data_IF_332505906604
#
_entry.id   IF_332505906604
#
_cell.length_a   1.000
_cell.length_b   1.000
_cell.length_c   1.000
_cell.angle_alpha   90.00
_cell.angle_beta   90.00
_cell.angle_gamma   90.00
#
_symmetry.space_group_name_H-M   'P 1'
#
loop_
_entity.id
_entity.type
_entity.pdbx_description
1 polymer ?
#
# COMPACT_ATOMS: atom_id res chain seq x y z
N UNK A 1 5.14 15.64 -10.44
CA UNK A 1 5.18 14.96 -9.35
C UNK A 1 4.44 15.60 -7.94
N UNK A 2 3.79 14.85 -7.36
CA UNK A 2 2.54 15.52 -6.25
C UNK A 2 3.96 15.44 -4.96
N UNK A 3 3.13 16.61 -4.58
CA UNK A 3 4.29 17.26 -3.32
C UNK A 3 3.87 16.75 -2.19
N UNK A 4 4.49 16.76 -0.53
CA UNK A 4 3.66 16.34 0.21
C UNK A 4 2.64 17.45 0.62
N UNK A 5 3.16 18.71 0.57
CA UNK A 5 1.83 19.56 1.21
C UNK A 5 0.78 19.43 0.27
N UNK A 6 0.52 18.87 -1.19
CA UNK A 6 -0.71 18.71 -1.58
C UNK A 6 -1.25 17.68 -1.04
N UNK A 7 -0.65 16.73 -0.95
CA UNK A 7 -1.06 15.11 -0.26
C UNK A 7 -1.42 15.46 0.73
N UNK A 8 -1.36 16.46 1.46
CA UNK A 8 -2.08 16.92 2.68
C UNK A 8 -3.12 17.61 3.01
N UNK A 9 -3.31 18.93 1.54
CA UNK A 9 -4.22 19.11 1.52
C UNK A 9 -5.31 18.54 0.86
N UNK A 10 -4.85 17.44 0.05
CA UNK A 10 -6.23 16.93 -0.13
C UNK A 10 -6.60 15.99 0.71
N UNK A 11 -5.62 15.35 1.56
CA UNK A 11 -6.25 14.85 3.00
C UNK A 11 -7.28 15.33 3.71
N UNK A 12 -6.84 16.75 3.59
CA UNK A 12 -8.00 17.67 4.46
C UNK A 12 -9.07 17.41 3.62
N UNK A 13 -9.52 17.50 2.03
CA UNK A 13 -10.56 17.30 1.54
C UNK A 13 -10.85 16.06 1.92
N UNK A 14 -10.61 15.10 1.54
CA UNK A 14 -10.72 13.32 1.58
C UNK A 14 -11.62 13.74 2.77
N UNK A 15 -11.27 14.27 3.97
CA UNK A 15 -11.48 14.26 5.52
C UNK A 15 -13.33 14.77 5.41
N UNK A 16 -13.38 15.71 4.20
CA UNK A 16 -14.65 16.24 4.54
C UNK A 16 -15.74 15.55 3.85
N UNK A 17 -14.81 15.46 2.47
CA UNK A 17 -15.64 15.41 1.36
C UNK A 17 -15.81 13.42 0.76
N UNK A 18 -14.91 12.83 1.36
CA UNK A 18 -14.53 11.41 1.11
C UNK A 18 -13.16 12.00 -0.13
N UNK A 19 -12.54 10.40 -0.35
CA UNK A 19 -11.87 10.43 -1.48
C UNK A 19 -11.97 10.47 -2.89
N UNK A 20 -13.21 10.24 -2.97
CA UNK A 20 -14.11 9.90 -4.37
C UNK A 20 -13.21 8.34 -5.49
N UNK A 21 -12.29 8.02 -4.56
CA UNK A 21 -11.72 6.58 -5.37
C UNK A 21 -12.50 5.41 -5.05
N UNK A 22 -12.94 4.96 -6.43
CA UNK A 22 -13.94 4.00 -6.61
C UNK A 22 -13.18 2.30 -6.28
N UNK A 23 -14.13 1.35 -5.42
CA UNK A 23 -13.44 0.26 -5.05
C UNK A 23 -12.35 -0.33 -5.90
N UNK A 24 -12.76 -0.32 -7.34
CA UNK A 24 -12.76 -0.82 -8.44
C UNK A 24 -11.44 -0.66 -9.00
N UNK A 25 -11.27 0.77 -8.47
CA UNK A 25 -10.14 1.60 -9.54
C UNK A 25 -8.67 0.80 -8.43
N UNK A 26 -8.64 0.22 -7.56
CA UNK A 26 -7.87 0.18 -6.49
C UNK A 26 -6.99 -1.33 -7.11
N UNK A 27 -8.09 -1.89 -7.94
CA UNK A 27 -7.26 -3.58 -8.36
C UNK A 27 -5.87 -3.04 -9.09
N UNK A 28 -4.74 -4.13 -8.81
CA UNK A 28 -4.18 -4.29 -9.45
C UNK A 28 -2.54 -4.20 -8.81
N UNK A 29 -1.55 -3.92 -9.39
CA UNK A 29 -0.27 -3.78 -8.61
C UNK A 29 0.07 -2.21 -8.88
N UNK A 30 0.80 -1.91 -7.30
CA UNK A 30 1.05 -0.34 -7.11
C UNK A 30 2.59 -0.70 -6.47
N UNK A 31 3.34 0.16 -7.33
CA UNK A 31 4.68 0.39 -6.69
C UNK A 31 5.17 1.72 -6.26
N UNK A 32 5.94 1.26 -5.17
CA UNK A 32 6.14 2.50 -3.96
C UNK A 32 6.88 3.78 -4.22
N UNK A 33 6.81 4.49 -4.72
CA UNK A 33 7.50 5.79 -5.09
C UNK A 33 8.20 6.47 -3.88
N UNK A 34 7.45 6.83 -3.26
CA UNK A 34 8.02 8.06 -1.79
C UNK A 34 6.72 7.69 -1.21
N UNK A 35 7.77 8.10 -0.02
CA UNK A 35 7.44 8.24 1.27
C UNK A 35 7.74 9.47 2.60
N UNK A 36 6.95 9.71 2.98
CA UNK A 36 7.19 11.02 3.88
C UNK A 36 6.31 10.70 5.22
N UNK A 37 7.05 11.54 6.25
CA UNK A 37 6.68 11.71 7.83
C UNK A 37 5.27 11.84 8.11
N UNK A 38 4.99 12.02 9.23
CA UNK A 38 3.46 12.43 9.58
C UNK A 38 2.93 13.96 9.16
N UNK A 39 4.06 14.58 9.10
CA UNK A 39 4.16 16.24 9.10
C UNK A 39 4.93 16.42 7.13
N UNK A 40 4.65 15.54 6.56
CA UNK A 40 4.98 15.69 4.85
C UNK A 40 6.80 16.22 4.64
N UNK A 41 7.17 15.64 5.97
CA UNK A 41 9.25 15.64 5.90
C UNK A 41 9.73 14.50 5.84
N UNK A 42 10.28 14.51 4.32
CA UNK A 42 11.42 13.26 3.74
C UNK A 42 11.52 12.63 5.20
N UNK A 43 11.93 11.09 5.44
CA UNK A 43 12.19 10.59 6.74
C UNK A 43 13.47 10.80 6.08
N UNK A 44 14.24 11.01 7.37
CA UNK A 44 15.85 10.92 7.51
C UNK A 44 16.33 9.88 7.37
N UNK A 45 17.85 10.52 6.45
CA UNK A 45 18.88 9.42 5.60
C UNK A 45 19.27 8.39 6.48
N UNK A 46 19.17 7.07 5.61
CA UNK A 46 19.30 5.93 6.62
C UNK A 46 18.28 4.55 6.67
N UNK A 47 17.25 4.86 6.78
CA UNK A 47 15.60 3.95 6.91
C UNK A 47 14.97 4.21 5.42
N UNK A 48 14.85 5.51 5.00
CA UNK A 48 14.27 5.84 3.59
C UNK A 48 14.87 4.93 2.46
N UNK A 49 16.33 4.94 2.07
CA UNK A 49 16.66 4.58 1.11
C UNK A 49 16.50 3.01 0.60
N UNK A 50 16.45 2.61 2.45
CA UNK A 50 16.46 1.00 2.18
C UNK A 50 14.79 0.64 1.51
N UNK A 51 13.87 1.27 2.33
CA UNK A 51 12.14 1.18 1.36
C UNK A 51 12.31 1.19 0.24
N UNK A 52 12.48 2.14 -0.54
CA UNK A 52 12.30 2.43 -2.00
C UNK A 52 13.55 1.63 -2.70
N UNK A 53 14.69 1.28 -2.01
CA UNK A 53 15.43 0.07 -2.62
C UNK A 53 14.88 -1.40 -2.94
N UNK A 54 14.16 -1.50 -2.00
CA UNK A 54 13.49 -2.92 -1.63
C UNK A 54 12.26 -3.24 -2.68
N UNK A 55 12.31 -2.16 -3.76
CA UNK A 55 10.71 -2.49 -4.87
C UNK A 55 9.60 -2.77 -4.01
N UNK A 56 9.12 -2.06 -2.90
CA UNK A 56 7.88 -2.56 -2.52
C UNK A 56 6.82 -2.32 -3.26
N UNK A 57 5.98 -3.40 -3.43
CA UNK A 57 5.25 -3.61 -4.14
C UNK A 57 3.95 -4.30 -3.39
N UNK A 58 2.71 -3.24 -3.66
CA UNK A 58 1.08 -3.62 -3.21
C UNK A 58 0.33 -4.02 -4.12
N UNK A 59 -0.22 -5.45 -4.15
CA UNK A 59 -1.00 -5.92 -5.43
C UNK A 59 -2.76 -6.13 -4.14
N UNK A 60 -3.72 -5.91 -5.16
CA UNK A 60 -4.64 -5.74 -4.87
C UNK A 60 -5.49 -6.00 -5.43
N UNK A 61 -6.41 -7.07 -5.27
CA UNK A 61 -7.25 -8.13 -5.93
C UNK A 61 -8.47 -7.82 -5.49
N UNK A 62 -9.53 -8.35 -6.56
CA UNK A 62 -10.76 -8.25 -5.72
C UNK A 62 -11.92 -9.40 -6.68
N UNK A 63 -11.82 -10.55 -5.65
CA UNK A 63 -12.46 -12.31 -6.18
C UNK A 63 -14.04 -12.15 -5.25
N UNK A 64 -14.98 -12.49 -6.04
CA UNK A 64 -16.69 -12.02 -5.27
C UNK A 64 -16.73 -11.74 -4.28
N UNK A 65 -16.30 -10.44 -4.19
CA UNK A 65 -16.13 -8.88 -3.55
C UNK A 65 -15.28 -8.80 -2.41
N UNK A 66 -14.51 -9.98 -1.83
CA UNK A 66 -13.55 -9.88 -0.56
C UNK A 66 -11.96 -9.49 -1.81
N UNK A 67 -11.35 -8.74 -1.16
CA UNK A 67 -10.87 -7.97 -1.23
C UNK A 67 -9.27 -9.04 -0.37
N UNK A 68 -8.20 -9.50 -1.55
CA UNK A 68 -6.87 -9.67 -1.69
C UNK A 68 -5.93 -8.45 -1.20
N UNK A 69 -5.09 -8.77 -0.29
CA UNK A 69 -3.94 -7.58 -0.50
C UNK A 69 -2.50 -8.82 0.03
N UNK A 70 -1.71 -8.32 -1.48
CA UNK A 70 -0.44 -8.62 -1.33
C UNK A 70 0.40 -7.47 -1.23
N UNK A 71 1.49 -7.51 -0.62
CA UNK A 71 2.71 -6.63 0.34
C UNK A 71 4.04 -7.58 -0.22
N UNK A 72 4.79 -7.17 -1.14
CA UNK A 72 5.92 -7.74 -1.53
C UNK A 72 7.38 -6.79 -1.76
N UNK A 73 8.38 -7.18 -1.14
CA UNK A 73 9.95 -6.58 -1.26
C UNK A 73 11.12 -7.61 -1.94
N UNK A 74 11.71 -6.64 -2.84
CA UNK A 74 12.83 -7.44 -3.75
C UNK A 74 14.11 -6.75 -2.63
N UNK A 75 14.53 -7.66 -3.02
CA UNK A 75 16.43 -7.43 -2.09
C UNK A 75 17.43 -8.23 -3.21
N UNK A 76 17.89 -7.79 -4.50
CA UNK A 76 18.33 -8.71 -5.40
C UNK A 76 17.50 -10.02 -5.83
N UNK A 77 18.11 -10.76 -5.37
CA UNK A 77 17.24 -11.98 -5.80
C UNK A 77 16.18 -12.99 -4.66
N UNK A 78 16.36 -12.19 -3.64
CA UNK A 78 15.50 -12.35 -2.42
C UNK A 78 14.40 -11.78 -2.58
N UNK A 79 13.10 -12.62 -2.14
CA UNK A 79 12.04 -11.87 -2.16
C UNK A 79 11.07 -12.23 -0.84
N UNK A 80 11.03 -11.34 -0.33
CA UNK A 80 10.06 -11.21 0.82
C UNK A 80 8.21 -10.96 0.26
N UNK A 81 7.12 -11.89 0.41
CA UNK A 81 6.07 -11.47 -0.01
C UNK A 81 5.02 -12.24 1.41
N UNK A 82 4.24 -11.00 1.76
CA UNK A 82 2.66 -11.04 2.83
C UNK A 82 1.99 -10.90 1.88
N UNK A 83 0.85 -12.15 2.22
CA UNK A 83 -0.46 -12.42 1.71
C UNK A 83 -1.33 -12.32 2.49
N UNK A 84 -2.52 -11.64 2.72
CA UNK A 84 -3.85 -11.87 3.55
C UNK A 84 -4.89 -11.37 2.88
N UNK A 85 -6.19 -11.21 3.29
CA UNK A 85 -7.33 -10.87 3.48
C UNK A 85 -7.17 -9.06 3.63
N UNK A 86 -8.32 -8.22 2.68
CA UNK A 86 -8.37 -6.72 3.10
C UNK A 86 -10.08 -6.42 2.66
N UNK A 87 -9.90 -5.21 3.38
CA UNK A 87 -11.74 -5.06 3.28
C UNK A 87 -11.67 -3.49 3.58
N UNK A 88 -12.35 -2.90 2.21
CA UNK A 88 -12.53 -1.41 2.56
C UNK A 88 -13.41 -0.59 2.92
N UNK A 89 -13.70 0.66 3.93
CA UNK A 89 -14.43 0.97 4.44
C UNK A 89 -14.68 2.15 4.56
N UNK A 90 -16.10 3.00 4.69
CA UNK A 90 -16.51 4.52 4.27
C UNK A 90 -16.00 5.14 3.46
N UNK A 91 -16.15 6.54 3.38
CA UNK A 91 -16.33 7.49 1.95
C UNK A 91 -14.64 7.88 1.59
N UNK A 92 -14.11 8.13 2.89
CA UNK A 92 -12.69 8.25 3.10
C UNK A 92 -12.30 6.30 2.86
N UNK A 93 -11.75 6.07 1.97
CA UNK A 93 -11.96 4.10 2.18
C UNK A 93 -10.80 3.71 3.05
N UNK A 94 -10.78 3.99 4.02
CA UNK A 94 -9.78 2.63 5.39
C UNK A 94 -9.50 1.25 4.64
N UNK A 95 -8.65 0.99 3.60
CA UNK A 95 -8.39 -0.25 3.29
C UNK A 95 -7.73 -0.96 4.29
N UNK A 96 -8.22 -1.52 5.33
CA UNK A 96 -7.70 -2.63 6.71
C UNK A 96 -7.38 -3.81 6.05
N UNK A 97 -6.55 -4.25 6.74
CA UNK A 97 -5.93 -5.91 6.64
C UNK A 97 -5.76 -6.71 7.43
N UNK A 98 -5.24 -7.94 6.95
CA UNK A 98 -4.07 -8.86 7.95
C UNK A 98 -3.95 -9.77 7.02
N UNK A 99 -2.69 -9.80 7.14
CA UNK A 99 -1.50 -10.91 6.14
C UNK A 99 -1.72 -12.32 7.00
N UNK A 100 -2.35 -13.65 6.32
CA UNK A 100 -2.15 -14.82 7.35
C UNK A 100 -1.16 -15.41 6.35
N UNK A 101 -0.38 -14.99 5.99
CA UNK A 101 1.20 -15.77 5.64
C UNK A 101 1.71 -15.03 4.91
N UNK A 102 3.30 -15.76 5.49
CA UNK A 102 4.73 -15.40 4.79
C UNK A 102 5.49 -16.04 3.59
N UNK A 103 6.26 -15.90 2.64
CA UNK A 103 6.69 -16.68 1.93
C UNK A 103 8.28 -15.52 1.85
N UNK A 104 9.24 -16.57 1.69
CA UNK A 104 10.35 -15.91 1.55
C UNK A 104 11.08 -16.80 0.39
N UNK A 105 11.62 -16.50 -1.01
CA UNK A 105 12.10 -16.68 -1.91
C UNK A 105 13.37 -16.18 -2.38
N UNK A 106 14.24 -17.20 -3.06
CA UNK A 106 16.02 -16.57 -3.81
C UNK A 106 15.54 -17.25 -4.64
N UNK A 107 16.51 -16.37 -5.81
CA UNK A 107 16.39 -16.70 -7.20
C UNK A 107 15.12 -17.49 -7.75
N UNK A 108 14.04 -17.18 -7.61
CA UNK A 108 12.74 -18.09 -7.56
C UNK A 108 12.45 -19.14 -6.85
N UNK A 109 13.43 -19.79 -6.28
CA UNK A 109 13.02 -20.84 -5.39
C UNK A 109 12.43 -20.50 -3.84
N UNK A 110 10.92 -21.26 -3.70
CA UNK A 110 10.97 -20.82 -2.05
C UNK A 110 11.35 -21.52 -0.68
N UNK A 111 11.78 -20.65 -0.21
CA UNK A 111 13.01 -20.92 1.27
C UNK A 111 12.03 -20.80 2.43
N UNK A 112 10.91 -19.96 2.40
CA UNK A 112 10.03 -20.66 3.53
C UNK A 112 8.53 -20.57 3.01
N UNK A 113 7.81 -21.18 3.37
CA UNK A 113 6.30 -20.65 3.46
C UNK A 113 5.67 -20.74 4.85
N UNK A 114 5.47 -19.70 5.48
CA UNK A 114 4.45 -19.59 7.25
C UNK A 114 3.40 -19.34 6.84
N UNK A 115 2.04 -19.84 7.79
CA UNK A 115 1.00 -18.88 7.81
C UNK A 115 1.40 -18.41 9.39
N UNK A 116 0.74 -16.56 9.20
CA UNK A 116 1.27 -16.13 10.53
C UNK A 116 -0.44 -15.75 11.40
N UNK A 117 -0.12 -15.39 12.11
CA UNK A 117 -1.26 -15.16 13.08
C UNK A 117 -1.89 -13.41 12.94
N UNK A 118 -3.18 -13.96 12.78
CA UNK A 118 -4.03 -12.65 11.93
C UNK A 118 -3.85 -11.93 13.25
N UNK A 119 -3.66 -10.25 12.83
CA UNK A 119 -3.86 -9.25 13.72
C UNK A 119 -5.30 -9.29 14.75
N UNK A 120 -4.43 -8.78 16.07
CA UNK A 120 -6.41 -8.45 16.77
C UNK A 120 -6.62 -7.51 16.69
N UNK A 121 -7.91 -7.51 16.60
CA UNK A 121 -9.24 -6.39 16.25
C UNK A 121 -8.81 -4.57 17.02
N UNK A 122 -7.96 -5.23 17.98
CA UNK A 122 -7.57 -3.57 18.23
C UNK A 122 -6.34 -3.21 17.13
N UNK A 123 -5.72 -3.82 16.64
CA UNK A 123 -4.18 -3.88 16.03
C UNK A 123 -4.45 -3.94 14.35
N UNK A 124 -5.92 -3.89 13.95
CA UNK A 124 -5.62 -4.23 12.55
C UNK A 124 -5.10 -2.77 11.84
N UNK A 125 -4.14 -3.42 11.15
CA UNK A 125 -3.26 -2.55 10.01
C UNK A 125 -4.57 -1.55 8.86
N UNK A 126 -4.04 -0.47 8.55
CA UNK A 126 -4.82 -0.27 7.36
C UNK A 126 -3.96 1.15 6.70
N UNK A 127 -4.40 1.24 5.72
CA UNK A 127 -4.30 2.52 4.98
C UNK A 127 -5.54 3.47 4.93
N UNK A 128 -5.05 4.76 5.06
CA UNK A 128 -6.50 5.45 4.93
C UNK A 128 -5.68 5.99 3.09
N UNK A 129 -6.69 5.62 2.52
CA UNK A 129 -6.59 6.73 0.96
C UNK A 129 -6.92 7.96 0.68
N UNK A 130 -5.70 8.79 0.24
CA UNK A 130 -6.38 9.71 0.36
C UNK A 130 -6.91 10.67 -0.92
N UNK A 131 -6.05 10.19 -2.51
CA UNK A 131 -6.33 10.86 -3.43
C UNK A 131 -5.92 9.57 -4.63
N UNK A 132 -6.43 9.48 -5.15
CA UNK A 132 -6.03 8.71 -6.95
C UNK A 132 -6.00 10.07 -7.52
N UNK A 133 -4.91 9.53 -8.95
CA UNK A 133 -4.77 10.52 -10.19
C UNK A 133 -5.94 10.62 -11.06
N UNK A 134 -6.87 11.13 -11.72
CA UNK A 134 -7.47 11.17 -12.88
C UNK A 134 -7.39 10.23 -13.82
N UNK A 135 -6.13 9.96 -14.32
CA UNK A 135 -6.48 8.28 -14.91
C UNK A 135 -5.66 7.45 -14.60
N UNK A 136 -6.03 6.87 -13.03
CA UNK A 136 -5.45 6.23 -12.39
C UNK A 136 -4.08 5.71 -12.10
N UNK A 137 -3.38 6.67 -12.70
CA UNK A 137 -1.53 6.28 -12.82
C UNK A 137 -0.96 6.05 -11.29
N UNK A 138 -1.76 6.92 -9.94
CA UNK A 138 -1.05 6.97 -8.84
C UNK A 138 -2.18 6.99 -7.90
N UNK A 139 -1.61 6.66 -6.64
CA UNK A 139 -2.41 6.87 -5.30
C UNK A 139 -1.96 7.09 -3.92
N UNK A 140 -2.11 7.87 -3.72
CA UNK A 140 -1.92 8.23 -2.16
C UNK A 140 -2.65 7.88 -0.95
N UNK A 141 -2.32 7.65 0.02
CA UNK A 141 -2.64 6.94 1.24
C UNK A 141 -2.03 7.32 2.52
N UNK A 142 -2.38 7.19 3.72
CA UNK A 142 -2.04 7.39 5.43
C UNK A 142 -1.94 5.71 5.54
N UNK A 143 -0.66 5.42 6.09
CA UNK A 143 -0.68 4.37 6.99
C UNK A 143 -0.78 4.68 8.34
N UNK A 144 -1.37 3.66 9.46
CA UNK A 144 -1.39 3.86 11.10
C UNK A 144 -0.39 4.41 11.67
N UNK A 145 1.09 4.48 11.36
CA UNK A 145 1.51 5.14 11.86
C UNK A 145 2.04 6.65 11.49
N UNK A 146 1.11 7.19 11.11
CA UNK A 146 0.82 8.38 10.27
C UNK A 146 1.53 8.67 9.16
N UNK A 147 2.49 7.83 8.25
CA UNK A 147 3.64 7.72 7.14
C UNK A 147 2.74 8.44 6.33
N UNK A 148 2.89 9.32 5.00
CA UNK A 148 2.42 9.16 3.94
C UNK A 148 3.27 8.48 2.96
N UNK A 149 2.35 8.00 2.06
CA UNK A 149 2.79 6.85 0.89
C UNK A 149 2.33 7.37 -0.73
N UNK A 150 3.21 7.52 -1.66
CA UNK A 150 2.77 7.81 -2.84
C UNK A 150 3.05 6.31 -3.24
N UNK A 151 1.89 5.80 -4.37
CA UNK A 151 2.45 4.51 -5.10
C UNK A 151 2.14 5.60 -6.49
N UNK A 152 2.41 4.42 -7.73
CA UNK A 152 2.35 4.06 -9.28
C UNK A 152 2.19 2.68 -9.24
N UNK A 153 0.99 2.70 -10.38
CA UNK A 153 0.28 1.42 -10.75
C UNK A 153 1.60 1.36 -11.70
N UNK A 154 1.59 -0.31 -11.51
CA UNK A 154 2.51 -0.81 -12.28
C UNK A 154 1.82 -0.91 -14.00
N UNK A 155 2.72 -0.34 -14.77
CA UNK A 155 2.45 -0.65 -16.46
C UNK A 155 2.12 -1.53 -17.01
N UNK A 156 3.14 -2.54 -16.26
CA UNK A 156 3.39 -3.82 -16.52
C UNK A 156 1.86 -4.74 -16.55
N UNK A 157 0.89 -4.12 -15.63
CA UNK A 157 -0.12 -5.21 -14.85
C UNK A 157 -1.43 -4.11 -15.55
N UNK A 158 -1.25 -4.03 -17.13
CA UNK A 158 -2.32 -3.63 -17.89
C UNK A 158 -3.17 -4.84 -18.53
N UNK A 159 -4.37 -5.25 -18.29
CA UNK A 159 -5.02 -6.40 -19.22
C UNK A 159 -4.67 -6.33 -20.36
#
# INVERSE_FOLDING_TARGET
MITSSEILQRERQARLLGSGIAPDSLEGVWILQNTWSKHGKRPTPGTDPLLRSLGARLQLEQRDEKWTIVNQVNLGSLRLRFQGAAQLKGSRPLLTFGFCSVDISLAGRTLLHRSIPQPSPQRIPFFALIAMAPDGQWLTARGRGGGLALWQRDASDQP
#
